data_IF_718460638811
#
_entry.id   IF_718460638811
#
_cell.length_a   1.000
_cell.length_b   1.000
_cell.length_c   1.000
_cell.angle_alpha   90.00
_cell.angle_beta   90.00
_cell.angle_gamma   90.00
#
_symmetry.space_group_name_H-M   'P 1'
#
loop_
_entity.id
_entity.type
_entity.pdbx_description
1 polymer ?
#
# COMPACT_ATOMS: atom_id res chain seq x y z
N UNK A 1 44.06 25.18 72.65
CA UNK A 1 42.69 24.74 71.77
C UNK A 1 42.05 24.89 70.77
N UNK A 2 42.34 23.65 70.04
CA UNK A 2 41.86 23.48 68.62
C UNK A 2 40.16 23.19 68.62
N UNK A 3 39.97 24.71 67.95
CA UNK A 3 38.26 24.19 67.04
C UNK A 3 38.11 23.50 66.11
N UNK A 4 37.58 22.55 65.90
CA UNK A 4 37.63 21.63 64.53
C UNK A 4 35.88 21.96 63.89
N UNK A 5 36.04 22.46 63.03
CA UNK A 5 34.54 22.78 62.17
C UNK A 5 33.60 21.39 61.60
N UNK A 6 32.62 21.57 61.94
CA UNK A 6 31.85 20.20 61.01
C UNK A 6 32.16 20.15 59.67
N UNK A 7 31.72 19.10 59.07
CA UNK A 7 32.06 18.94 57.62
C UNK A 7 30.61 19.44 56.99
N UNK A 8 30.90 20.31 56.32
CA UNK A 8 29.57 20.53 54.92
C UNK A 8 29.84 19.33 54.25
N UNK A 9 28.38 19.60 54.36
CA UNK A 9 28.09 18.11 53.36
C UNK A 9 28.11 18.50 51.59
N UNK A 10 28.21 19.36 51.46
CA UNK A 10 28.44 19.86 49.96
C UNK A 10 30.17 20.14 50.05
N UNK A 11 30.69 19.50 48.78
CA UNK A 11 31.69 19.99 49.05
C UNK A 11 32.16 21.07 48.97
N UNK A 12 33.42 21.60 49.05
CA UNK A 12 33.89 23.41 48.91
C UNK A 12 33.71 23.38 47.30
N UNK A 13 33.26 24.67 47.32
CA UNK A 13 33.34 24.79 45.06
C UNK A 13 34.29 24.51 44.25
N UNK A 14 35.71 24.74 45.21
CA UNK A 14 37.20 24.83 44.66
C UNK A 14 37.21 22.66 43.91
N UNK A 15 36.57 22.37 44.50
CA UNK A 15 36.19 20.46 44.72
C UNK A 15 35.90 19.93 42.90
N UNK A 16 35.77 20.87 42.31
CA UNK A 16 35.60 20.45 41.04
C UNK A 16 36.59 19.78 39.53
N UNK A 17 36.90 18.64 39.92
CA UNK A 17 37.68 17.88 38.97
C UNK A 17 37.66 17.71 37.96
N UNK A 18 38.54 17.84 36.94
CA UNK A 18 38.47 17.51 35.77
C UNK A 18 37.98 16.30 35.23
N UNK A 19 37.47 16.23 34.63
CA UNK A 19 36.92 14.24 34.15
C UNK A 19 37.85 14.11 33.05
N UNK A 20 38.10 13.02 33.04
CA UNK A 20 38.59 11.99 32.14
C UNK A 20 38.13 12.38 30.93
N UNK A 21 39.38 12.24 30.07
CA UNK A 21 38.34 13.24 28.57
C UNK A 21 38.01 11.51 27.89
N UNK A 22 36.08 11.83 27.25
CA UNK A 22 35.27 10.74 27.06
C UNK A 22 34.50 10.12 27.91
N UNK A 23 34.64 10.71 29.04
CA UNK A 23 33.40 10.12 29.86
C UNK A 23 32.06 11.10 29.89
N UNK A 24 32.21 11.73 29.33
CA UNK A 24 31.08 12.84 29.11
C UNK A 24 30.22 11.95 27.89
N UNK A 25 31.03 11.85 26.71
CA UNK A 25 30.46 11.42 25.55
C UNK A 25 30.02 10.15 25.95
N UNK A 26 30.88 9.06 26.22
CA UNK A 26 30.29 7.67 27.15
C UNK A 26 28.66 8.42 27.42
N UNK A 27 28.36 8.94 28.65
CA UNK A 27 26.80 8.95 29.02
C UNK A 27 26.07 9.96 28.18
N UNK A 28 27.00 10.55 27.38
CA UNK A 28 25.64 11.35 26.37
C UNK A 28 25.59 10.07 25.14
N UNK A 29 26.19 9.28 24.95
CA UNK A 29 25.83 8.03 24.31
C UNK A 29 24.95 6.73 24.82
N UNK A 30 24.72 6.90 26.54
CA UNK A 30 24.09 5.91 27.12
C UNK A 30 22.75 6.58 26.98
N UNK A 31 22.94 7.30 27.51
CA UNK A 31 21.69 8.52 27.66
C UNK A 31 20.51 8.59 25.99
N UNK A 32 21.01 8.96 25.07
CA UNK A 32 20.64 9.32 23.54
C UNK A 32 20.45 7.63 23.49
N UNK A 33 20.57 6.63 23.84
CA UNK A 33 19.95 5.15 23.68
C UNK A 33 18.90 4.91 24.07
N UNK A 34 19.35 5.64 25.44
CA UNK A 34 17.76 5.32 26.00
C UNK A 34 16.49 6.14 25.90
N UNK A 35 16.75 7.33 25.49
CA UNK A 35 15.70 7.83 24.98
C UNK A 35 15.23 7.68 23.65
N UNK A 36 15.85 7.53 22.67
CA UNK A 36 15.52 6.45 21.54
C UNK A 36 14.64 5.42 21.42
N UNK A 37 15.13 4.54 22.49
CA UNK A 37 14.41 3.36 23.24
C UNK A 37 13.24 3.38 23.78
N UNK A 38 12.85 4.76 24.76
CA UNK A 38 11.57 4.83 24.67
C UNK A 38 10.28 5.62 24.17
N UNK A 39 11.32 6.37 22.68
CA UNK A 39 10.54 6.98 21.64
C UNK A 39 10.16 6.15 20.52
N UNK A 40 10.83 4.90 20.10
CA UNK A 40 10.69 4.23 19.59
C UNK A 40 9.58 2.86 19.62
N UNK A 41 9.16 2.58 20.91
CA UNK A 41 8.74 1.73 21.91
C UNK A 41 7.06 2.95 21.77
N UNK A 42 7.09 3.55 21.94
CA UNK A 42 5.57 5.13 21.86
C UNK A 42 5.46 5.25 20.65
N UNK A 43 6.32 5.64 19.50
CA UNK A 43 5.52 6.26 18.31
C UNK A 43 5.28 5.18 17.60
N UNK A 44 6.93 4.34 17.12
CA UNK A 44 7.24 3.49 15.72
C UNK A 44 6.17 2.46 16.01
N UNK A 45 5.94 1.87 16.95
CA UNK A 45 5.01 0.79 17.12
C UNK A 45 3.49 0.74 16.68
N UNK A 46 3.09 1.85 17.58
CA UNK A 46 1.50 1.90 16.82
C UNK A 46 1.47 2.55 15.39
N UNK A 47 2.24 3.36 14.92
CA UNK A 47 2.44 3.86 13.70
C UNK A 47 2.28 2.91 12.60
N UNK A 48 3.08 1.74 13.08
CA UNK A 48 3.31 0.86 11.70
C UNK A 48 1.91 0.05 11.99
N UNK A 49 1.11 -0.36 13.12
CA UNK A 49 0.37 -0.85 13.15
C UNK A 49 -0.60 -0.35 12.78
N UNK A 50 -0.95 0.79 12.83
CA UNK A 50 -2.53 1.77 12.02
C UNK A 50 -1.90 1.60 10.28
N UNK A 51 -0.54 1.95 10.12
CA UNK A 51 -0.01 2.27 8.82
C UNK A 51 -0.58 0.62 8.02
N UNK A 52 -0.05 -0.41 8.39
CA UNK A 52 -0.34 -1.81 7.87
C UNK A 52 -1.70 -2.19 7.70
N UNK A 53 -2.58 -1.62 8.83
CA UNK A 53 -4.14 -2.44 8.65
C UNK A 53 -5.02 -0.80 7.65
N UNK A 54 -4.51 0.39 7.74
CA UNK A 54 -5.01 1.37 6.68
C UNK A 54 -4.69 0.81 5.33
N UNK A 55 -3.58 -0.21 5.26
CA UNK A 55 -3.29 0.04 3.53
C UNK A 55 -3.72 -1.28 3.56
N UNK A 56 -3.90 -2.45 4.40
CA UNK A 56 -4.76 -3.53 4.16
C UNK A 56 -6.10 -3.51 3.80
N UNK A 57 -6.56 -2.14 4.51
CA UNK A 57 -8.20 -2.21 4.20
C UNK A 57 -8.22 -1.46 2.42
N UNK A 58 -7.42 -0.43 2.37
CA UNK A 58 -7.57 0.06 0.76
C UNK A 58 -7.19 -1.28 -0.54
N UNK A 59 -5.91 -2.45 -0.07
CA UNK A 59 -5.98 -3.48 -0.92
C UNK A 59 -7.09 -4.21 -0.82
N UNK A 60 -8.17 -4.40 -0.19
CA UNK A 60 -9.42 -5.24 -0.45
C UNK A 60 -10.63 -4.81 -1.02
N UNK A 61 -10.47 -3.09 -0.99
CA UNK A 61 -11.58 -2.71 -2.41
C UNK A 61 -11.26 -2.22 -3.16
N UNK A 62 -11.27 -3.67 -4.19
CA UNK A 62 -11.04 -3.67 -5.38
C UNK A 62 -12.58 -2.97 -6.19
N UNK A 63 -12.44 -1.81 -6.42
CA UNK A 63 -13.42 -0.68 -7.44
C UNK A 63 -13.98 -1.48 -8.63
N UNK A 64 -13.30 -2.50 -8.67
CA UNK A 64 -13.90 -3.41 -10.13
C UNK A 64 -14.58 -4.75 -9.47
N UNK A 65 -14.35 -4.64 -8.08
CA UNK A 65 -14.79 -6.00 -7.34
C UNK A 65 -16.18 -6.17 -8.39
N UNK A 66 -16.59 -7.33 -8.98
CA UNK A 66 -17.93 -7.34 -9.16
C UNK A 66 -18.78 -7.74 -8.08
N UNK A 67 -20.01 -6.13 -8.71
CA UNK A 67 -20.96 -6.11 -7.55
C UNK A 67 -22.04 -8.16 -7.45
N UNK A 68 -22.27 -8.56 -6.22
CA UNK A 68 -23.11 -9.35 -6.31
C UNK A 68 -24.10 -9.40 -7.12
N UNK A 69 -24.55 -9.78 -8.10
CA UNK A 69 -25.62 -9.87 -8.62
C UNK A 69 -26.64 -10.43 -8.02
N UNK A 70 -28.25 -9.68 -7.45
CA UNK A 70 -28.90 -10.59 -6.77
C UNK A 70 -29.69 -11.26 -7.40
N UNK A 71 -30.07 -11.33 -8.64
CA UNK A 71 -31.02 -11.73 -10.04
C UNK A 71 -30.74 -12.78 -10.82
N UNK A 72 -29.96 -13.83 -9.95
CA UNK A 72 -29.41 -15.00 -10.70
C UNK A 72 -28.89 -16.11 -10.55
N UNK A 73 -29.01 -17.60 -10.87
CA UNK A 73 -27.90 -18.12 -10.24
C UNK A 73 -26.87 -18.57 -11.03
N UNK A 74 -26.34 -17.18 -12.08
CA UNK A 74 -25.02 -16.93 -12.77
C UNK A 74 -24.82 -16.09 -12.38
N UNK A 75 -23.24 -15.77 -12.48
CA UNK A 75 -22.35 -14.69 -11.70
C UNK A 75 -22.40 -13.58 -13.35
N UNK A 76 -22.46 -12.48 -12.91
CA UNK A 76 -22.20 -11.06 -13.88
C UNK A 76 -20.64 -11.09 -14.35
N UNK A 77 -19.55 -11.64 -13.79
CA UNK A 77 -18.34 -11.74 -14.55
C UNK A 77 -18.06 -13.39 -15.56
N UNK A 78 -19.54 -14.50 -15.22
CA UNK A 78 -19.03 -15.45 -15.82
C UNK A 78 -20.07 -15.21 -17.21
N UNK A 79 -21.25 -14.63 -17.24
CA UNK A 79 -22.21 -14.06 -18.33
C UNK A 79 -21.16 -13.07 -19.19
N UNK A 80 -20.51 -12.47 -18.74
CA UNK A 80 -19.35 -11.45 -19.72
C UNK A 80 -18.37 -11.98 -20.25
N UNK A 81 -18.08 -13.12 -19.50
CA UNK A 81 -16.66 -13.90 -20.44
C UNK A 81 -17.61 -14.83 -21.47
N UNK A 82 -18.77 -15.34 -21.08
CA UNK A 82 -19.74 -15.59 -22.63
C UNK A 82 -20.13 -15.34 -23.55
N UNK A 83 -20.48 -14.13 -23.32
CA UNK A 83 -20.72 -12.79 -24.13
C UNK A 83 -20.40 -12.80 -25.50
N UNK A 84 -19.12 -12.69 -26.10
CA UNK A 84 -18.56 -12.77 -27.31
C UNK A 84 -19.43 -14.64 -28.36
N UNK A 85 -19.48 -15.57 -26.97
CA UNK A 85 -19.87 -16.66 -27.75
C UNK A 85 -21.54 -16.71 -27.75
N UNK A 86 -22.13 -15.89 -27.28
CA UNK A 86 -23.91 -15.34 -27.00
C UNK A 86 -23.76 -14.78 -28.14
N UNK A 87 -23.08 -14.02 -28.62
CA UNK A 87 -23.16 -13.02 -29.73
C UNK A 87 -23.20 -13.44 -31.48
N UNK A 88 -22.14 -15.04 -31.42
CA UNK A 88 -21.80 -15.84 -31.98
C UNK A 88 -23.08 -17.05 -32.43
N UNK A 89 -23.83 -17.08 -31.61
CA UNK A 89 -24.73 -18.17 -31.12
C UNK A 89 -24.08 -19.39 -30.80
N UNK A 90 -22.85 -19.67 -30.90
CA UNK A 90 -22.14 -20.84 -30.00
C UNK A 90 -22.46 -21.07 -28.83
N UNK A 91 -23.63 -20.51 -27.92
CA UNK A 91 -23.54 -21.04 -26.74
C UNK A 91 -25.01 -22.08 -26.72
N UNK A 92 -24.68 -23.32 -25.88
CA UNK A 92 -25.83 -24.48 -25.73
C UNK A 92 -27.38 -23.44 -25.25
N UNK A 93 -28.21 -24.44 -26.23
CA UNK A 93 -29.75 -23.93 -25.59
C UNK A 93 -30.53 -23.35 -24.47
N UNK A 94 -29.67 -24.79 -23.84
CA UNK A 94 -30.51 -23.94 -22.22
C UNK A 94 -29.43 -23.47 -21.44
N UNK A 95 -28.43 -23.13 -21.96
CA UNK A 95 -27.61 -21.87 -21.23
C UNK A 95 -27.81 -20.33 -21.54
N UNK A 96 -28.40 -20.51 -23.09
CA UNK A 96 -28.71 -19.43 -23.85
C UNK A 96 -30.44 -18.67 -23.25
N UNK A 97 -31.19 -19.55 -22.33
CA UNK A 97 -32.10 -19.11 -21.93
C UNK A 97 -32.29 -18.52 -20.43
N UNK A 98 -30.94 -19.10 -19.72
CA UNK A 98 -30.35 -18.54 -18.54
C UNK A 98 -29.82 -17.02 -18.60
N UNK A 99 -29.03 -16.99 -19.90
CA UNK A 99 -28.38 -15.47 -20.21
C UNK A 99 -29.40 -15.00 -20.20
N UNK A 100 -30.60 -15.22 -21.46
CA UNK A 100 -31.07 -14.24 -21.52
C UNK A 100 -31.98 -13.17 -20.56
N UNK A 101 -32.77 -14.38 -19.62
CA UNK A 101 -33.19 -13.98 -18.43
C UNK A 101 -32.28 -13.00 -17.69
N UNK A 102 -31.23 -13.21 -17.09
CA UNK A 102 -30.10 -12.40 -16.64
C UNK A 102 -29.74 -11.30 -17.40
N UNK A 103 -29.53 -10.93 -18.48
CA UNK A 103 -29.40 -9.63 -19.29
C UNK A 103 -30.78 -8.74 -18.93
N UNK A 104 -32.11 -9.06 -19.17
CA UNK A 104 -33.51 -8.48 -18.87
C UNK A 104 -33.69 -8.15 -17.63
N UNK A 105 -32.76 -8.85 -16.54
CA UNK A 105 -32.55 -8.32 -14.87
C UNK A 105 -31.81 -7.40 -14.89
N UNK A 106 -30.27 -7.60 -15.44
CA UNK A 106 -28.83 -6.99 -15.00
C UNK A 106 -29.06 -5.82 -16.03
N UNK A 107 -28.87 -4.47 -15.39
CA UNK A 107 -28.83 -3.17 -16.09
C UNK A 107 -27.47 -2.80 -17.05
N UNK A 108 -26.44 -3.45 -15.67
CA UNK A 108 -24.82 -3.83 -16.51
C UNK A 108 -25.55 -4.38 -17.41
N UNK A 109 -25.30 -5.90 -17.56
CA UNK A 109 -25.11 -6.52 -18.42
C UNK A 109 -25.80 -6.47 -19.84
N UNK A 110 -27.20 -5.71 -19.70
CA UNK A 110 -27.70 -5.46 -20.75
C UNK A 110 -27.04 -3.97 -21.54
N UNK A 111 -26.51 -2.83 -20.51
CA UNK A 111 -25.74 -2.27 -21.20
C UNK A 111 -24.78 -2.17 -22.01
N UNK A 112 -23.80 -3.12 -21.57
CA UNK A 112 -22.69 -4.22 -22.26
C UNK A 112 -23.41 -5.00 -23.26
N UNK A 113 -24.17 -5.95 -23.38
CA UNK A 113 -25.19 -5.93 -24.89
C UNK A 113 -25.10 -5.16 -25.89
N UNK A 114 -25.47 -3.90 -25.45
CA UNK A 114 -26.12 -3.05 -26.58
C UNK A 114 -24.75 -2.32 -27.20
N UNK A 115 -23.56 -2.18 -26.16
CA UNK A 115 -22.53 -1.69 -26.44
C UNK A 115 -21.99 -2.70 -27.55
N UNK A 116 -21.73 -3.97 -27.82
CA UNK A 116 -21.39 -5.12 -28.39
C UNK A 116 -22.47 -4.82 -29.85
N UNK A 117 -23.67 -5.00 -29.23
CA UNK A 117 -24.74 -4.67 -30.69
C UNK A 117 -24.58 -3.49 -31.73
N UNK A 118 -23.27 -2.20 -31.03
CA UNK A 118 -23.59 -1.37 -31.70
C UNK A 118 -21.67 -1.51 -32.49
N UNK A 119 -21.75 -1.99 -33.48
CA UNK A 119 -20.48 -1.97 -34.24
C UNK A 119 -19.82 -0.65 -34.53
N UNK A 120 -20.34 0.53 -34.25
CA UNK A 120 -19.73 2.05 -34.42
C UNK A 120 -19.19 2.69 -33.34
N UNK A 121 -19.02 1.41 -31.90
CA UNK A 121 -18.87 2.09 -30.89
C UNK A 121 -17.10 2.04 -31.18
N UNK A 122 -16.43 2.85 -31.22
CA UNK A 122 -14.84 3.57 -31.41
C UNK A 122 -13.90 2.62 -30.56
N UNK A 123 -14.68 1.72 -29.71
CA UNK A 123 -13.19 0.71 -28.91
C UNK A 123 -12.24 -0.43 -29.49
N UNK A 124 -12.78 -0.51 -30.64
CA UNK A 124 -12.08 -1.34 -31.29
C UNK A 124 -10.66 -0.76 -31.87
N UNK A 125 -10.12 0.57 -32.15
CA UNK A 125 -9.42 1.54 -32.10
C UNK A 125 -8.34 1.43 -30.95
N UNK A 126 -8.62 1.26 -30.18
CA UNK A 126 -7.79 1.35 -28.90
C UNK A 126 -6.92 0.15 -28.37
N UNK A 127 -7.25 -1.00 -29.09
CA UNK A 127 -6.30 -2.26 -29.23
C UNK A 127 -4.95 -2.41 -29.69
N UNK A 128 -3.96 -1.62 -29.39
CA UNK A 128 -3.15 -1.65 -29.83
C UNK A 128 -1.93 -0.89 -28.37
N UNK A 129 -1.62 -1.10 -27.18
CA UNK A 129 -1.09 -0.88 -26.28
C UNK A 129 0.45 -1.55 -26.51
N UNK A 130 1.26 -0.97 -27.45
CA UNK A 130 2.92 -1.38 -27.74
C UNK A 130 3.02 -0.68 -26.44
N UNK A 131 3.04 -1.23 -25.22
CA UNK A 131 4.37 -1.08 -24.36
C UNK A 131 5.60 0.25 -25.07
N UNK A 132 6.20 1.22 -25.05
CA UNK A 132 6.76 1.70 -25.53
C UNK A 132 8.31 1.15 -25.01
N UNK A 133 9.14 0.79 -25.48
CA UNK A 133 10.18 -0.07 -24.95
C UNK A 133 11.14 1.19 -24.96
N UNK A 134 11.16 0.95 -23.33
CA UNK A 134 12.06 2.29 -22.90
C UNK A 134 13.33 1.28 -22.73
N UNK A 135 13.85 1.62 -24.06
CA UNK A 135 15.26 1.18 -23.25
C UNK A 135 16.12 2.12 -22.57
N UNK A 136 16.36 1.61 -21.18
CA UNK A 136 16.95 2.28 -20.19
C UNK A 136 18.56 2.39 -20.56
N UNK A 137 18.65 3.56 -21.63
CA UNK A 137 20.00 4.29 -21.29
C UNK A 137 20.87 3.97 -20.29
N UNK A 138 21.92 3.76 -19.64
CA UNK A 138 22.12 3.80 -18.94
C UNK A 138 23.59 4.71 -19.22
N UNK A 139 23.88 6.13 -18.33
CA UNK A 139 24.62 6.58 -18.21
C UNK A 139 25.86 6.48 -17.56
N UNK A 140 26.90 6.10 -17.95
CA UNK A 140 28.11 5.64 -17.07
C UNK A 140 27.99 6.55 -15.88
N UNK A 141 28.30 5.95 -14.83
CA UNK A 141 28.70 7.17 -13.48
C UNK A 141 30.52 6.49 -13.61
N UNK A 142 31.16 7.26 -14.74
CA UNK A 142 32.16 7.51 -14.32
C UNK A 142 32.83 8.33 -13.11
N UNK A 143 33.48 7.60 -12.42
CA UNK A 143 33.86 8.38 -11.08
C UNK A 143 35.62 8.29 -10.93
N UNK A 144 35.81 9.54 -10.70
CA UNK A 144 37.73 9.59 -10.97
C UNK A 144 38.31 9.49 -9.40
N UNK A 145 39.13 8.66 -9.50
CA UNK A 145 40.13 8.58 -8.26
C UNK A 145 40.70 9.86 -8.08
N UNK A 146 40.72 10.54 -7.12
CA UNK A 146 41.57 11.51 -6.31
C UNK A 146 41.81 10.99 -4.22
#
# INVERSE_FOLDING_TARGET
MNHQEPPTPFGRADDWTRCAPGTLSQFVRRQRRERRRKTVRRVVLPTLLVGCLGLGVWAQTDPNAPTPCPFGVMDCGEIQAQLPQYVRGDLEPETQDAFQRHIEQCPACSAKMRELENPQSPVAAAGTSTKPNVVAQHPGSRWPLS
#
